data_IF_650842499473
#
_entry.id   IF_650842499473
#
_cell.length_a   1.000
_cell.length_b   1.000
_cell.length_c   1.000
_cell.angle_alpha   90.00
_cell.angle_beta   90.00
_cell.angle_gamma   90.00
#
_symmetry.space_group_name_H-M   'P 1'
#
loop_
_entity.id
_entity.type
_entity.pdbx_description
1 polymer ?
#
# COMPACT_ATOMS: atom_id res chain seq x y z
N UNK A 1 -53.54 31.48 29.62
CA UNK A 1 -54.28 32.15 29.47
C UNK A 1 -54.95 32.22 28.13
N UNK A 2 -56.03 31.91 27.60
CA UNK A 2 -56.38 31.83 26.20
C UNK A 2 -56.64 32.89 25.33
N UNK A 3 -55.73 32.82 24.08
CA UNK A 3 -57.22 33.63 22.88
C UNK A 3 -57.30 32.77 21.81
N UNK A 4 -58.18 31.95 21.33
CA UNK A 4 -58.39 32.35 20.02
C UNK A 4 -59.16 33.29 18.98
N UNK A 5 -58.66 33.70 17.85
CA UNK A 5 -59.48 33.38 16.98
C UNK A 5 -59.25 34.12 15.42
N UNK A 6 -59.39 33.43 14.19
CA UNK A 6 -60.47 33.19 13.75
C UNK A 6 -60.50 34.56 12.85
N UNK A 7 -60.90 34.25 11.11
CA UNK A 7 -61.42 35.39 9.88
C UNK A 7 -60.60 35.85 9.27
N UNK A 8 -60.54 35.81 7.73
CA UNK A 8 -60.83 35.09 7.05
C UNK A 8 -61.17 36.09 5.56
N UNK A 9 -60.68 35.14 4.23
CA UNK A 9 -61.35 35.57 3.00
C UNK A 9 -60.47 36.35 2.00
N UNK A 10 -59.41 36.28 1.39
CA UNK A 10 -59.52 37.85 -0.16
C UNK A 10 -59.12 37.16 -1.40
N UNK A 11 -59.84 36.55 -2.10
CA UNK A 11 -59.69 36.07 -3.54
C UNK A 11 -59.06 36.94 -4.42
N UNK A 12 -58.49 37.39 -5.10
CA UNK A 12 -58.57 37.56 -6.92
C UNK A 12 -56.70 37.22 -7.86
N UNK A 13 -57.19 36.22 -8.80
CA UNK A 13 -56.52 36.37 -9.56
C UNK A 13 -55.77 37.13 -10.51
N UNK A 14 -54.36 37.11 -10.82
CA UNK A 14 -54.03 37.32 -12.08
C UNK A 14 -52.83 36.85 -12.78
N UNK A 15 -53.28 36.07 -13.82
CA UNK A 15 -51.88 34.71 -14.29
C UNK A 15 -51.00 35.74 -15.48
N UNK A 16 -49.95 35.47 -14.79
CA UNK A 16 -48.78 35.58 -16.27
C UNK A 16 -48.02 34.12 -16.46
N UNK A 17 -48.41 33.69 -17.65
CA UNK A 17 -47.67 32.87 -18.09
C UNK A 17 -46.37 33.17 -18.35
N UNK A 18 -45.55 32.48 -17.31
CA UNK A 18 -44.06 32.67 -17.43
C UNK A 18 -43.93 31.42 -18.07
N UNK A 19 -43.21 31.40 -19.33
CA UNK A 19 -42.91 30.19 -20.01
C UNK A 19 -41.42 29.56 -18.96
N UNK A 20 -41.37 28.56 -18.13
CA UNK A 20 -40.29 27.99 -17.63
C UNK A 20 -39.40 28.06 -19.06
N UNK A 21 -38.00 28.85 -19.08
CA UNK A 21 -37.05 28.77 -19.93
C UNK A 21 -36.42 27.57 -18.94
N UNK A 22 -36.51 26.30 -19.54
CA UNK A 22 -35.41 25.71 -19.28
C UNK A 22 -34.21 25.49 -19.50
N UNK A 23 -33.54 26.86 -19.38
CA UNK A 23 -32.33 26.56 -18.93
C UNK A 23 -31.24 24.96 -18.79
N UNK A 24 -31.65 24.00 -20.05
CA UNK A 24 -30.91 23.27 -20.35
C UNK A 24 -29.42 23.27 -19.83
N UNK A 25 -28.69 23.56 -18.40
CA UNK A 25 -27.40 22.97 -17.99
C UNK A 25 -27.44 22.17 -19.10
N UNK A 26 -26.60 21.92 -19.71
CA UNK A 26 -25.67 21.02 -20.46
C UNK A 26 -24.66 20.88 -19.34
N UNK A 27 -24.52 19.15 -19.18
CA UNK A 27 -23.38 18.79 -17.96
C UNK A 27 -22.30 19.65 -18.74
N UNK A 28 -21.40 20.35 -18.39
CA UNK A 28 -20.05 20.58 -18.61
C UNK A 28 -19.09 19.52 -18.11
N UNK A 29 -18.71 18.44 -19.07
CA UNK A 29 -17.93 17.39 -18.89
C UNK A 29 -18.45 16.64 -20.17
N UNK A 30 -18.19 16.87 -21.78
CA UNK A 30 -18.31 16.42 -22.64
C UNK A 30 -16.90 16.25 -23.32
N UNK A 31 -15.38 17.12 -23.16
CA UNK A 31 -14.50 16.76 -23.93
C UNK A 31 -13.52 16.60 -23.36
N UNK A 32 -13.39 15.56 -22.34
CA UNK A 32 -12.40 15.32 -21.72
C UNK A 32 -12.47 13.34 -22.15
N UNK A 33 -13.20 13.13 -23.32
CA UNK A 33 -12.94 12.08 -23.93
C UNK A 33 -11.91 11.64 -25.03
N UNK A 34 -11.36 12.57 -25.51
CA UNK A 34 -10.65 12.29 -26.75
C UNK A 34 -8.77 11.99 -26.52
N UNK A 35 -8.68 12.16 -25.68
CA UNK A 35 -6.82 12.53 -25.08
C UNK A 35 -6.35 11.17 -24.94
N UNK A 36 -7.21 10.19 -24.53
CA UNK A 36 -6.80 8.98 -23.89
C UNK A 36 -6.43 8.76 -22.46
N UNK A 37 -6.10 8.05 -21.53
CA UNK A 37 -5.81 7.61 -20.28
C UNK A 37 -4.86 7.49 -20.22
N UNK A 38 -4.19 8.13 -18.94
CA UNK A 38 -2.56 7.83 -18.60
C UNK A 38 -2.76 7.25 -17.01
N UNK A 39 -1.16 6.15 -17.27
CA UNK A 39 -1.87 5.55 -15.70
C UNK A 39 -0.24 5.73 -15.05
N UNK A 40 -0.28 5.20 -13.59
CA UNK A 40 0.92 4.89 -12.86
C UNK A 40 0.87 3.39 -12.46
N UNK A 41 2.16 3.35 -12.60
CA UNK A 41 2.50 1.85 -12.25
C UNK A 41 2.91 1.81 -10.87
N UNK A 42 2.23 1.78 -10.01
CA UNK A 42 2.29 1.97 -8.41
C UNK A 42 2.62 0.44 -7.82
N UNK A 43 3.79 0.44 -7.00
CA UNK A 43 3.89 -0.42 -6.02
C UNK A 43 2.83 -0.83 -5.10
N UNK A 44 2.19 -2.17 -4.50
CA UNK A 44 0.86 -2.21 -3.66
C UNK A 44 2.17 -2.09 -2.68
N UNK A 45 3.52 -2.40 -2.10
CA UNK A 45 3.96 -2.73 -1.17
C UNK A 45 5.17 -1.64 -0.78
N UNK A 46 5.14 -0.71 0.20
CA UNK A 46 6.21 -0.01 0.67
C UNK A 46 7.22 -0.43 1.71
N UNK A 47 8.20 -0.83 2.05
CA UNK A 47 8.47 -1.48 3.01
C UNK A 47 9.62 -0.32 3.11
N UNK A 48 9.80 0.20 4.42
CA UNK A 48 10.82 1.01 4.84
C UNK A 48 11.89 0.04 5.41
N UNK A 49 12.71 0.20 5.28
CA UNK A 49 14.18 -0.42 6.01
C UNK A 49 15.54 0.04 6.46
N UNK A 50 15.33 1.17 6.35
CA UNK A 50 16.57 2.73 6.43
C UNK A 50 15.61 3.94 6.55
N UNK A 51 16.80 4.74 7.12
CA UNK A 51 16.55 6.01 7.23
C UNK A 51 15.88 6.77 6.00
N UNK A 52 16.07 6.74 5.28
CA UNK A 52 15.82 7.04 3.80
C UNK A 52 15.10 5.74 2.48
N UNK A 53 14.65 6.13 1.92
CA UNK A 53 13.85 4.39 1.10
C UNK A 53 13.36 5.25 0.19
N UNK A 54 14.01 5.07 -1.19
CA UNK A 54 13.63 5.65 -2.14
C UNK A 54 12.65 4.50 -2.96
N UNK A 55 11.68 4.76 -4.32
CA UNK A 55 11.01 4.28 -5.10
C UNK A 55 11.06 4.72 -5.89
N UNK A 56 11.45 3.77 -7.22
CA UNK A 56 11.09 4.04 -8.28
C UNK A 56 9.53 4.12 -8.61
N UNK A 57 8.70 5.45 -9.32
CA UNK A 57 7.36 4.78 -9.86
C UNK A 57 7.80 5.67 -11.05
N UNK A 58 6.75 4.78 -11.95
CA UNK A 58 6.76 4.79 -13.31
C UNK A 58 5.62 5.16 -14.08
N UNK A 59 5.36 5.43 -14.92
CA UNK A 59 4.31 5.68 -15.91
C UNK A 59 3.76 4.02 -16.50
N UNK A 60 2.49 3.45 -16.52
CA UNK A 60 2.06 3.19 -18.01
C UNK A 60 2.68 3.23 -19.16
N UNK A 61 2.82 2.43 -20.07
CA UNK A 61 2.54 2.56 -21.43
C UNK A 61 1.34 3.31 -22.18
N UNK A 62 0.25 3.23 -21.68
CA UNK A 62 -0.66 4.19 -21.89
C UNK A 62 -0.67 5.67 -22.13
N UNK A 63 0.49 6.14 -21.22
CA UNK A 63 0.76 7.34 -21.09
C UNK A 63 1.16 8.34 -22.58
N UNK A 64 2.19 7.19 -22.73
CA UNK A 64 2.66 7.60 -24.24
C UNK A 64 1.78 7.61 -25.20
N UNK A 65 0.65 6.89 -25.19
CA UNK A 65 -0.08 6.76 -26.38
C UNK A 65 -0.52 7.54 -26.13
N UNK A 66 -1.50 8.35 -25.00
CA UNK A 66 -2.27 9.38 -24.96
C UNK A 66 -0.92 10.54 -25.10
N UNK A 67 -0.12 10.70 -25.60
CA UNK A 67 1.13 11.83 -25.51
C UNK A 67 1.02 12.70 -24.69
N UNK A 68 0.89 11.76 -23.26
CA UNK A 68 1.02 12.89 -22.29
C UNK A 68 1.93 13.59 -22.25
N UNK A 69 2.24 15.35 -22.24
CA UNK A 69 3.13 16.24 -21.58
C UNK A 69 3.29 16.41 -20.09
N UNK A 70 2.37 16.61 -19.41
CA UNK A 70 2.09 16.76 -18.09
C UNK A 70 1.31 15.53 -17.17
N UNK A 71 1.55 15.22 -16.02
CA UNK A 71 0.70 14.64 -15.45
C UNK A 71 0.84 14.42 -13.63
N UNK A 72 0.10 14.48 -12.72
CA UNK A 72 0.44 14.73 -11.51
C UNK A 72 -0.64 13.32 -10.81
N UNK A 73 0.09 12.92 -9.55
CA UNK A 73 -0.57 12.43 -8.69
C UNK A 73 -0.38 12.82 -6.93
N UNK A 74 -1.57 13.06 -6.38
CA UNK A 74 -1.66 13.08 -4.72
C UNK A 74 -1.76 11.85 -4.16
N UNK A 75 -0.79 11.48 -3.50
CA UNK A 75 -0.76 10.35 -2.29
C UNK A 75 -1.57 10.77 -0.95
N UNK A 76 -2.42 10.06 -0.23
CA UNK A 76 -3.07 10.86 0.61
C UNK A 76 -3.23 9.47 1.61
N UNK A 77 -2.77 9.47 2.87
CA UNK A 77 -2.25 8.15 3.62
C UNK A 77 -3.62 8.40 4.93
N UNK A 78 -4.71 7.68 5.26
CA UNK A 78 -5.44 7.21 5.77
C UNK A 78 -5.11 7.81 7.26
N UNK A 79 -5.61 8.87 8.29
CA UNK A 79 -5.44 9.11 9.43
C UNK A 79 -3.70 10.14 9.54
N UNK A 80 -3.08 10.56 8.37
CA UNK A 80 -2.32 11.46 8.31
C UNK A 80 -2.40 13.19 7.70
N UNK A 81 -2.01 13.72 7.70
CA UNK A 81 -2.04 15.06 7.42
C UNK A 81 -0.98 14.88 6.19
N UNK A 82 0.16 14.38 6.25
CA UNK A 82 1.24 14.59 5.40
C UNK A 82 0.21 14.01 4.20
N UNK A 83 0.77 14.34 2.79
CA UNK A 83 0.31 14.12 1.34
C UNK A 83 1.73 14.16 0.79
N UNK A 84 2.12 13.01 -0.47
CA UNK A 84 3.14 12.62 -1.21
C UNK A 84 2.66 13.47 -2.64
N UNK A 85 3.50 13.62 -3.81
CA UNK A 85 3.23 14.70 -4.66
C UNK A 85 4.12 13.67 -5.67
N UNK A 86 3.61 12.97 -6.51
CA UNK A 86 4.27 13.09 -7.76
C UNK A 86 4.00 13.55 -9.01
N UNK A 87 5.13 14.35 -9.79
CA UNK A 87 4.74 14.52 -11.07
C UNK A 87 5.80 14.38 -12.30
N UNK A 88 5.18 14.31 -13.04
CA UNK A 88 5.97 13.75 -14.60
C UNK A 88 5.60 14.90 -15.50
N UNK A 89 6.89 14.99 -15.90
CA UNK A 89 6.61 15.92 -17.27
C UNK A 89 7.86 16.13 -18.09
N UNK A 90 7.58 16.90 -19.47
CA UNK A 90 9.00 16.36 -20.46
C UNK A 90 9.42 15.37 -20.86
N UNK A 91 8.44 14.35 -20.83
CA UNK A 91 8.56 12.81 -21.51
C UNK A 91 9.09 11.88 -20.37
N UNK A 92 9.36 12.42 -18.82
CA UNK A 92 9.88 11.48 -17.96
C UNK A 92 8.72 11.02 -17.54
N UNK A 93 8.95 9.52 -17.53
CA UNK A 93 7.87 8.46 -17.37
C UNK A 93 8.69 8.16 -15.93
N UNK A 94 9.33 8.42 -15.14
CA UNK A 94 9.39 8.31 -14.39
C UNK A 94 9.84 9.10 -12.79
N UNK A 95 9.64 8.97 -11.66
CA UNK A 95 9.65 10.03 -10.52
C UNK A 95 10.35 9.08 -9.39
N UNK A 96 10.38 9.67 -8.73
CA UNK A 96 10.87 8.95 -6.92
C UNK A 96 10.32 9.71 -5.97
N UNK A 97 9.65 8.16 -5.55
CA UNK A 97 9.09 8.48 -3.58
C UNK A 97 10.08 8.70 -3.22
N UNK A 98 10.84 9.30 -2.07
CA UNK A 98 11.37 9.31 -1.02
C UNK A 98 10.28 9.29 0.58
N UNK A 99 10.77 8.08 0.75
CA UNK A 99 10.30 7.53 2.41
C UNK A 99 10.93 7.95 3.47
N UNK A 100 10.70 9.03 4.40
CA UNK A 100 11.66 8.99 5.68
C UNK A 100 10.69 8.18 6.97
N UNK A 101 11.86 7.34 7.43
CA UNK A 101 11.37 6.48 8.28
C UNK A 101 10.47 6.81 9.72
N UNK A 102 10.95 8.55 9.75
CA UNK A 102 10.72 9.10 11.06
C UNK A 102 8.90 9.60 10.99
N UNK A 103 8.73 10.24 9.42
CA UNK A 103 7.59 11.20 9.50
C UNK A 103 7.04 10.29 8.42
N UNK A 104 7.45 9.57 7.68
CA UNK A 104 6.32 8.76 6.49
C UNK A 104 4.94 7.63 7.18
N UNK A 105 4.07 8.16 7.19
CA UNK A 105 2.82 7.69 7.77
C UNK A 105 3.04 5.94 7.35
N UNK A 106 2.61 5.10 8.57
CA UNK A 106 2.42 3.75 8.01
C UNK A 106 0.88 3.54 7.74
N UNK A 107 0.46 2.78 7.05
CA UNK A 107 -1.15 2.34 6.20
C UNK A 107 -1.14 2.49 4.94
N UNK A 108 -2.78 3.10 4.70
CA UNK A 108 -2.91 2.67 3.61
C UNK A 108 -2.97 3.82 2.75
N UNK A 109 -2.22 4.29 1.65
CA UNK A 109 -2.32 5.57 1.21
C UNK A 109 -3.05 5.27 -0.65
N UNK A 110 -4.10 6.36 -0.60
CA UNK A 110 -4.56 6.40 -1.69
C UNK A 110 -3.78 7.54 -2.80
N UNK A 111 -3.73 7.50 -4.14
CA UNK A 111 -3.12 7.83 -4.98
C UNK A 111 -4.11 8.77 -5.99
N UNK A 112 -4.40 9.63 -5.85
CA UNK A 112 -5.68 10.35 -6.81
C UNK A 112 -4.95 11.10 -8.28
N UNK A 113 -5.02 10.96 -9.40
CA UNK A 113 -4.92 11.45 -10.38
C UNK A 113 -5.55 13.29 -10.24
N UNK A 114 -4.70 14.24 -10.52
CA UNK A 114 -5.16 15.53 -10.22
C UNK A 114 -5.30 16.57 -11.24
N UNK A 115 -4.23 15.96 -12.15
CA UNK A 115 -4.28 16.84 -13.28
C UNK A 115 -3.59 15.99 -14.45
N UNK A 116 -3.62 16.51 -15.91
CA UNK A 116 -3.18 15.65 -16.86
C UNK A 116 -3.30 15.77 -18.32
N UNK A 117 -2.34 16.36 -19.13
CA UNK A 117 -2.67 16.74 -20.01
C UNK A 117 -1.66 16.01 -21.24
N UNK A 118 -1.70 16.30 -22.73
CA UNK A 118 -1.02 15.98 -24.20
C UNK A 118 -0.28 16.94 -24.31
N UNK A 119 0.83 16.80 -25.33
CA UNK A 119 1.22 18.01 -25.85
C UNK A 119 0.26 18.93 -26.59
N UNK A 120 -1.05 18.99 -26.48
CA UNK A 120 -1.69 19.84 -27.63
C UNK A 120 -2.56 20.82 -26.48
N UNK A 121 -1.85 20.41 -25.18
CA UNK A 121 -2.66 21.13 -23.61
C UNK A 121 -4.26 20.56 -23.66
N UNK A 122 -4.89 19.23 -24.28
CA UNK A 122 -6.07 18.58 -23.83
C UNK A 122 -5.76 17.96 -22.62
N UNK A 123 -6.88 17.81 -21.88
CA UNK A 123 -6.95 16.59 -20.82
C UNK A 123 -7.31 15.52 -20.90
N UNK A 124 -6.24 14.85 -20.06
CA UNK A 124 -6.17 13.53 -20.24
C UNK A 124 -6.72 12.49 -19.19
N UNK A 125 -7.68 11.62 -18.77
CA UNK A 125 -7.79 10.86 -17.93
C UNK A 125 -7.47 10.13 -17.09
N UNK A 126 -7.14 10.01 -15.67
CA UNK A 126 -6.22 9.54 -15.19
C UNK A 126 -6.51 8.65 -14.21
N UNK A 127 -6.01 7.72 -14.15
CA UNK A 127 -6.33 6.14 -12.67
C UNK A 127 -5.66 6.35 -11.92
N UNK A 128 -6.65 6.25 -10.48
CA UNK A 128 -6.20 5.96 -9.15
C UNK A 128 -5.10 4.52 -8.66
N UNK A 129 -4.62 4.52 -7.31
CA UNK A 129 -3.97 3.34 -6.90
C UNK A 129 -4.14 3.83 -5.69
N UNK A 130 -3.62 2.40 -5.52
CA UNK A 130 -3.33 2.73 -3.90
C UNK A 130 -1.99 2.09 -3.69
N UNK A 131 -1.23 1.89 -2.13
CA UNK A 131 -0.55 1.39 -1.61
C UNK A 131 -0.74 1.02 -0.05
N UNK A 132 0.04 -0.07 0.30
CA UNK A 132 0.30 0.10 1.65
C UNK A 132 1.91 0.40 2.18
N UNK A 133 2.18 1.04 3.10
CA UNK A 133 3.65 1.14 3.83
C UNK A 133 3.41 0.50 4.56
N UNK A 134 4.84 0.46 5.35
CA UNK A 134 4.88 -1.12 6.61
C UNK A 134 6.38 -0.89 6.64
N UNK A 135 6.68 -0.63 7.86
CA UNK A 135 8.40 -0.83 7.83
C UNK A 135 8.83 -2.67 7.72
N UNK A 136 9.95 -3.04 7.43
CA UNK A 136 10.14 -4.10 7.03
C UNK A 136 10.23 -5.09 8.80
N UNK A 137 10.12 -6.10 8.65
CA UNK A 137 10.56 -7.48 9.19
C UNK A 137 11.88 -8.07 8.89
N UNK A 138 12.91 -9.11 9.31
CA UNK A 138 13.88 -9.36 9.33
C UNK A 138 14.01 -10.79 10.07
N UNK A 139 14.26 -11.87 9.59
CA UNK A 139 14.83 -13.16 10.18
C UNK A 139 16.09 -13.76 9.42
N UNK A 140 16.48 -14.61 10.32
CA UNK A 140 17.69 -15.60 10.03
C UNK A 140 16.97 -17.16 10.75
N UNK A 141 17.35 -18.23 9.81
CA UNK A 141 17.31 -19.42 9.90
C UNK A 141 18.17 -20.26 10.08
N UNK A 142 19.05 -20.77 11.19
CA UNK A 142 20.29 -21.83 10.79
C UNK A 142 19.62 -23.28 11.62
N UNK A 143 19.95 -24.00 11.04
CA UNK A 143 20.36 -25.19 11.85
C UNK A 143 21.02 -25.72 11.72
N UNK A 144 21.27 -27.46 12.14
CA UNK A 144 21.81 -28.64 12.28
C UNK A 144 21.62 -30.07 12.57
N UNK A 145 21.62 -30.97 11.94
CA UNK A 145 21.61 -32.05 11.98
C UNK A 145 22.62 -33.50 12.41
N UNK A 146 22.12 -33.77 12.96
CA UNK A 146 22.73 -34.94 13.64
C UNK A 146 21.76 -36.17 13.60
N UNK A 147 22.69 -37.36 12.97
CA UNK A 147 21.53 -38.36 13.10
C UNK A 147 20.20 -38.24 12.36
N UNK A 148 19.16 -38.74 13.24
CA UNK A 148 17.45 -38.32 12.64
C UNK A 148 17.53 -36.75 13.78
N UNK A 149 18.27 -36.30 14.53
CA UNK A 149 17.93 -34.95 15.01
C UNK A 149 18.52 -33.61 14.08
N UNK A 150 17.05 -32.80 14.23
CA UNK A 150 17.41 -31.86 13.51
C UNK A 150 17.11 -30.11 14.61
N UNK A 151 18.40 -29.67 14.64
CA UNK A 151 18.03 -28.48 15.52
C UNK A 151 18.28 -27.10 14.80
N UNK A 152 17.27 -26.51 15.12
CA UNK A 152 17.06 -24.94 14.34
C UNK A 152 17.13 -23.55 15.67
N UNK A 153 17.71 -22.47 15.18
CA UNK A 153 17.51 -20.81 16.22
C UNK A 153 17.62 -20.13 14.58
N UNK A 154 16.20 -19.50 15.00
CA UNK A 154 15.83 -18.64 14.33
C UNK A 154 16.38 -17.08 15.25
N UNK A 155 16.49 -16.06 14.22
CA UNK A 155 16.54 -14.79 14.97
C UNK A 155 15.98 -13.81 14.29
N UNK A 156 14.89 -12.94 15.16
CA UNK A 156 13.78 -12.14 14.20
C UNK A 156 14.26 -10.70 14.86
N UNK A 157 13.88 -10.07 13.76
CA UNK A 157 13.51 -8.37 14.03
C UNK A 157 12.73 -7.98 13.35
N UNK A 158 12.87 -5.97 13.66
CA UNK A 158 12.30 -5.40 13.00
C UNK A 158 12.57 -4.13 12.74
N UNK A 159 12.51 -3.52 11.53
CA UNK A 159 13.11 -2.01 10.99
C UNK A 159 12.38 -0.96 12.36
N UNK A 160 13.13 -0.39 13.33
CA UNK A 160 12.62 0.42 14.46
C UNK A 160 13.36 2.13 13.64
N UNK A 161 12.28 3.06 13.50
CA UNK A 161 12.26 4.08 12.92
C UNK A 161 13.53 4.77 14.18
N UNK A 162 13.03 5.08 15.32
CA UNK A 162 13.04 5.91 16.18
C UNK A 162 14.82 5.76 16.67
N UNK A 163 15.59 4.51 16.51
CA UNK A 163 16.80 3.64 16.04
C UNK A 163 17.80 3.56 15.01
N UNK A 164 16.75 4.00 14.55
CA UNK A 164 17.06 3.91 12.60
C UNK A 164 17.92 2.39 12.07
N UNK A 165 17.18 1.51 13.31
CA UNK A 165 18.35 0.16 13.01
C UNK A 165 17.09 -0.75 13.04
N UNK A 166 17.62 -2.31 12.44
CA UNK A 166 16.29 -3.18 13.11
C UNK A 166 17.28 -3.83 14.29
N UNK A 167 16.13 -4.08 14.77
CA UNK A 167 16.13 -4.21 16.20
C UNK A 167 15.40 -5.54 16.52
N UNK A 168 15.78 -6.00 17.92
CA UNK A 168 15.11 -8.08 18.33
C UNK A 168 13.75 -7.53 18.39
N UNK A 169 13.04 -8.38 18.19
CA UNK A 169 11.68 -8.73 18.36
C UNK A 169 11.40 -9.45 19.25
N UNK A 170 11.29 -9.69 20.53
CA UNK A 170 10.71 -10.13 21.80
C UNK A 170 9.50 -10.83 21.39
N UNK A 171 9.23 -11.54 22.34
CA UNK A 171 7.63 -12.01 22.46
C UNK A 171 6.62 -12.26 20.99
N UNK A 172 8.30 -12.51 20.03
CA UNK A 172 7.14 -12.66 18.63
C UNK A 172 6.77 -14.34 18.42
N UNK A 173 5.62 -13.87 17.77
CA UNK A 173 6.03 -15.57 17.22
C UNK A 173 5.60 -15.15 15.76
N UNK A 174 6.41 -16.69 15.33
CA UNK A 174 6.89 -16.68 14.37
C UNK A 174 6.80 -18.38 13.65
N UNK A 175 6.36 -18.67 12.26
CA UNK A 175 5.78 -20.31 12.31
C UNK A 175 7.28 -20.64 11.36
N UNK A 176 7.73 -21.79 11.86
CA UNK A 176 8.87 -22.26 11.44
C UNK A 176 7.88 -23.60 10.34
N UNK A 177 8.27 -23.06 8.90
CA UNK A 177 7.51 -24.40 7.86
C UNK A 177 8.77 -25.10 6.97
N UNK A 178 8.01 -26.18 6.79
CA UNK A 178 9.22 -27.31 6.09
C UNK A 178 8.13 -27.50 4.77
N UNK A 179 9.24 -28.21 3.90
CA UNK A 179 8.50 -28.85 2.61
C UNK A 179 9.48 -29.78 2.07
N UNK A 180 8.91 -30.78 1.21
CA UNK A 180 9.39 -32.03 1.28
C UNK A 180 10.62 -31.19 -0.13
N UNK A 181 11.62 -32.54 -0.76
CA UNK A 181 12.71 -32.75 -1.38
C UNK A 181 11.90 -32.30 -2.67
N UNK A 182 11.92 -31.84 -3.42
CA UNK A 182 11.16 -31.60 -5.09
C UNK A 182 9.27 -30.89 -4.79
N UNK A 183 9.52 -30.81 -4.02
CA UNK A 183 7.89 -29.72 -3.51
C UNK A 183 7.91 -28.40 -3.84
N UNK A 184 6.79 -27.63 -3.97
CA UNK A 184 6.87 -26.20 -4.00
C UNK A 184 5.65 -25.81 -3.05
N UNK A 185 4.92 -26.89 -2.43
CA UNK A 185 4.31 -26.77 -0.88
C UNK A 185 4.73 -26.60 0.51
N UNK A 186 4.68 -25.15 0.92
CA UNK A 186 5.17 -24.92 2.09
C UNK A 186 3.81 -25.72 3.02
N UNK A 187 4.11 -26.47 4.66
CA UNK A 187 3.57 -27.20 5.50
C UNK A 187 3.87 -26.29 6.64
N UNK A 188 3.06 -25.94 7.42
CA UNK A 188 3.59 -25.62 8.88
C UNK A 188 4.36 -26.45 9.74
N UNK A 189 5.08 -26.09 10.71
CA UNK A 189 6.09 -27.42 11.44
C UNK A 189 5.46 -26.70 13.20
N UNK A 190 5.77 -25.49 12.89
CA UNK A 190 6.05 -25.34 14.21
C UNK A 190 5.36 -23.76 14.26
N UNK A 191 4.59 -23.51 15.18
CA UNK A 191 4.73 -22.16 15.86
C UNK A 191 5.84 -21.92 17.17
N UNK A 192 6.68 -20.80 17.30
CA UNK A 192 7.69 -20.68 17.76
C UNK A 192 7.52 -19.21 18.52
N UNK A 193 8.02 -19.02 19.81
CA UNK A 193 8.06 -17.80 20.07
C UNK A 193 8.79 -16.80 20.73
N UNK A 194 9.75 -15.48 20.61
CA UNK A 194 11.25 -15.54 20.35
C UNK A 194 11.03 -14.77 22.33
N UNK A 195 12.43 -15.21 22.28
CA UNK A 195 12.70 -14.74 24.11
C UNK A 195 13.23 -13.51 24.05
N UNK A 196 13.66 -13.02 24.97
CA UNK A 196 14.08 -11.36 25.30
C UNK A 196 14.94 -10.90 24.21
N UNK A 197 15.74 -11.97 23.40
CA UNK A 197 17.37 -11.61 22.29
C UNK A 197 16.59 -11.66 20.83
N UNK A 198 15.38 -11.74 21.06
CA UNK A 198 14.25 -12.05 19.82
C UNK A 198 14.96 -13.24 18.98
N UNK A 199 15.15 -14.12 19.80
CA UNK A 199 15.58 -16.10 19.42
C UNK A 199 14.33 -16.74 19.59
N UNK A 200 14.54 -18.10 18.86
CA UNK A 200 13.24 -19.08 19.23
C UNK A 200 14.43 -20.47 18.55
N UNK A 201 14.51 -21.44 19.32
CA UNK A 201 15.14 -22.53 19.28
C UNK A 201 14.02 -23.96 19.14
N UNK A 202 14.53 -24.69 18.31
CA UNK A 202 13.38 -26.19 17.98
C UNK A 202 13.85 -27.19 17.90
N UNK A 203 14.11 -27.68 18.54
CA UNK A 203 14.43 -29.54 18.10
C UNK A 203 13.15 -30.25 17.14
N UNK A 204 14.19 -30.72 16.15
CA UNK A 204 12.78 -32.01 15.44
C UNK A 204 13.44 -32.80 15.40
N UNK A 205 12.94 -33.97 14.91
CA UNK A 205 13.34 -35.63 14.55
C UNK A 205 12.49 -36.09 13.47
N UNK A 206 13.21 -35.36 12.24
CA UNK A 206 12.25 -35.82 10.92
C UNK A 206 13.47 -37.17 10.85
N UNK A 207 12.57 -38.35 9.48
CA UNK A 207 13.62 -39.38 9.57
C UNK A 207 14.20 -39.39 7.97
N UNK A 208 13.60 -37.95 7.78
CA UNK A 208 14.23 -37.86 5.65
C UNK A 208 14.40 -35.86 5.89
N UNK A 209 15.19 -35.81 4.66
CA UNK A 209 16.04 -34.61 4.31
C UNK A 209 14.46 -33.43 4.13
N UNK A 210 14.50 -32.54 4.46
CA UNK A 210 13.40 -31.27 4.20
C UNK A 210 13.79 -30.31 4.00
N UNK A 211 13.37 -29.27 3.00
CA UNK A 211 13.51 -27.91 3.20
C UNK A 211 12.40 -26.91 4.14
N UNK A 212 13.47 -26.30 4.86
CA UNK A 212 12.86 -25.63 5.91
C UNK A 212 13.18 -23.91 6.08
N UNK A 213 12.36 -23.27 6.45
CA UNK A 213 12.19 -22.00 6.42
C UNK A 213 11.00 -21.10 7.65
N UNK A 214 11.64 -20.06 7.84
CA UNK A 214 10.83 -19.31 8.83
C UNK A 214 9.91 -18.09 8.46
N UNK A 215 9.12 -18.40 8.91
CA UNK A 215 7.59 -17.32 8.59
C UNK A 215 7.56 -16.34 9.81
N UNK A 216 7.39 -15.28 9.39
CA UNK A 216 7.58 -13.81 10.47
C UNK A 216 5.81 -12.97 9.88
N UNK A 217 4.90 -13.56 10.65
CA UNK A 217 3.71 -12.66 10.21
C UNK A 217 3.39 -11.54 10.38
N UNK A 218 2.98 -10.69 8.96
CA UNK A 218 3.14 -9.18 9.04
C UNK A 218 1.47 -8.76 10.35
N UNK A 219 1.65 -7.53 10.49
CA UNK A 219 0.71 -6.72 11.27
C UNK A 219 0.21 -5.44 10.70
N UNK A 220 0.09 -4.34 11.61
CA UNK A 220 -0.57 -2.99 11.22
C UNK A 220 0.37 -2.68 10.80
N UNK A 221 1.81 -2.34 11.29
CA UNK A 221 2.86 -1.81 10.91
C UNK A 221 4.40 -2.17 10.68
N UNK A 222 4.08 -3.47 10.25
CA UNK A 222 5.14 -4.38 10.07
C UNK A 222 5.05 -5.45 9.02
N UNK A 223 5.89 -5.39 7.69
CA UNK A 223 5.62 -6.16 6.69
C UNK A 223 5.93 -7.92 7.37
N UNK A 224 5.52 -8.75 6.27
CA UNK A 224 6.03 -10.17 6.77
C UNK A 224 7.13 -10.36 6.31
N UNK A 225 8.08 -11.55 6.58
CA UNK A 225 9.16 -11.74 6.00
C UNK A 225 9.27 -13.01 6.30
N UNK A 226 9.77 -14.06 4.83
CA UNK A 226 10.31 -15.29 4.98
C UNK A 226 12.20 -15.42 4.80
N UNK A 227 12.36 -16.22 5.40
CA UNK A 227 13.82 -16.32 5.52
C UNK A 227 14.32 -17.19 4.18
N UNK A 228 15.43 -17.40 3.47
CA UNK A 228 16.03 -18.39 2.22
C UNK A 228 15.57 -19.64 3.39
N UNK A 229 15.49 -20.90 2.65
CA UNK A 229 15.41 -22.31 2.55
C UNK A 229 16.45 -22.57 3.47
N UNK A 230 16.74 -23.27 4.10
CA UNK A 230 17.89 -24.50 4.06
C UNK A 230 17.76 -25.73 4.22
N UNK A 231 17.99 -26.38 3.75
CA UNK A 231 17.95 -28.13 3.52
C UNK A 231 18.60 -28.59 4.81
N UNK A 232 18.04 -29.59 5.44
CA UNK A 232 19.04 -30.64 6.30
C UNK A 232 17.78 -31.71 6.72
#
# INVERSE_FOLDING_TARGET
MRIKSLLAAGALVAGLLAMPVTASAAPAGGEAAAAGTCSMVMPARFSIRAAVTNFKITLAGNCATARMAGADWTGTTAGSTWSEYLFFYDTKYTDTITMYALSTPIGRTTWIGTGAYDQDYNDIAQTNASSYTKYGSSATLIGGRKGSRTAFIATVGYYNPKVNAFVRWPGKQVLLQYKEVGSSTWKGLKYLTTNASGQASYTYYPNKTRNYRLYVPQNASLWDFYTPAISR
#
